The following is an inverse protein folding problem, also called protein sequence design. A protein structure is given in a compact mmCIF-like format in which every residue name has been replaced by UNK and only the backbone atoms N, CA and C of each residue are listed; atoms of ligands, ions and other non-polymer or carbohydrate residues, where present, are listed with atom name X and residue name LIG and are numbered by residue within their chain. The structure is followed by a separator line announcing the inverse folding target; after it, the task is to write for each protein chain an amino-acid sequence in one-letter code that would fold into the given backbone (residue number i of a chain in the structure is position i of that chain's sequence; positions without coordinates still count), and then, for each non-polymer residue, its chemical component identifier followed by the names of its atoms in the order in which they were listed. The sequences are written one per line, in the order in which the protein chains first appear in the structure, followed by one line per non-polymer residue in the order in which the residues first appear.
data_IF_563108973734
#
_entry.id   IF_563108973734
#
_cell.length_a   1.000
_cell.length_b   1.000
_cell.length_c   1.000
_cell.angle_alpha   90.00
_cell.angle_beta   90.00
_cell.angle_gamma   90.00
#
_symmetry.space_group_name_H-M   'P 1'
#
loop_
_entity.id
_entity.type
_entity.pdbx_description
1 polymer ?
#
# COMPACT_ATOMS: atom_id res chain seq x y z
N UNK A 1 -5.83 -8.85 -1.97
CA UNK A 1 -4.12 -8.44 -2.42
C UNK A 1 -4.04 -6.79 -1.03
N UNK A 2 -4.45 -6.11 -2.52
CA UNK A 2 -4.40 -4.42 -1.92
C UNK A 2 -5.24 -4.01 -0.44
N UNK A 3 -5.16 -5.00 0.41
CA UNK A 3 -5.86 -4.77 1.53
C UNK A 3 -5.33 -3.97 2.33
N UNK A 4 -4.23 -3.78 3.03
CA UNK A 4 -3.89 -2.53 3.31
C UNK A 4 -4.60 -1.20 3.21
N UNK A 5 -4.25 -0.76 1.69
CA UNK A 5 -5.00 0.25 1.05
C UNK A 5 -6.64 0.47 1.46
N UNK A 6 -7.55 -0.58 1.27
CA UNK A 6 -8.65 -0.47 1.12
C UNK A 6 -9.60 -0.68 2.22
N UNK A 7 -8.71 -1.06 3.35
CA UNK A 7 -9.12 -0.90 4.80
C UNK A 7 -9.32 0.70 5.24
N UNK A 8 -8.39 0.90 5.12
CA UNK A 8 -7.92 2.18 4.97
C UNK A 8 -9.11 3.56 4.70
N UNK A 9 -9.24 3.28 2.98
CA UNK A 9 -10.08 4.33 2.71
C UNK A 9 -11.76 4.05 3.17
N UNK A 10 -11.67 2.72 3.49
CA UNK A 10 -12.90 2.39 3.83
C UNK A 10 -13.48 3.25 5.41
N UNK A 11 -12.00 3.17 6.42
CA UNK A 11 -11.92 3.72 7.43
C UNK A 11 -11.88 4.88 7.59
N UNK A 12 -11.66 5.87 6.31
CA UNK A 12 -11.84 7.48 6.19
C UNK A 12 -13.50 7.88 5.28
N UNK A 13 -14.41 7.09 5.19
CA UNK A 13 -15.57 6.83 4.90
C UNK A 13 -15.26 6.53 2.99
N UNK A 14 -14.61 6.12 2.72
CA UNK A 14 -14.80 6.50 0.70
C UNK A 14 -15.04 4.70 0.60
N UNK A 15 -16.37 4.68 -0.16
CA UNK A 15 -16.65 4.05 -1.06
C UNK A 15 -15.60 2.73 -1.42
N UNK A 16 -15.30 1.72 -1.25
CA UNK A 16 -14.29 0.76 -1.27
C UNK A 16 -15.15 -1.15 -1.86
N UNK A 17 -14.87 -1.50 -2.85
CA UNK A 17 -14.98 -2.86 -3.45
C UNK A 17 -14.48 -3.58 -3.57
N UNK A 18 -13.94 -4.94 -2.82
CA UNK A 18 -13.41 -5.67 -3.52
C UNK A 18 -13.98 -6.70 -4.53
N UNK A 19 -13.27 -7.11 -5.31
CA UNK A 19 -13.54 -7.81 -6.54
C UNK A 19 -13.36 -9.07 -6.41
N UNK A 20 -14.04 -10.09 -6.16
CA UNK A 20 -13.58 -11.61 -5.59
C UNK A 20 -14.07 -12.33 -6.85
N UNK A 21 -13.27 -13.09 -7.19
CA UNK A 21 -13.53 -14.22 -7.98
C UNK A 21 -14.23 -15.61 -7.54
N UNK A 22 -15.43 -16.35 -8.12
CA UNK A 22 -16.16 -17.20 -7.56
C UNK A 22 -16.41 -18.01 -7.87
N UNK A 23 -16.59 -19.22 -7.68
CA UNK A 23 -16.72 -20.51 -8.71
C UNK A 23 -16.38 -21.70 -8.34
N UNK A 24 -16.41 -23.05 -8.67
CA UNK A 24 -15.74 -24.08 -8.92
C UNK A 24 -14.18 -24.12 -9.55
N UNK A 25 -13.41 -24.41 -8.37
CA UNK A 25 -11.80 -24.78 -8.65
C UNK A 25 -11.53 -24.52 -9.84
N UNK A 26 -11.55 -25.47 -10.64
CA UNK A 26 -11.24 -25.18 -12.37
C UNK A 26 -11.76 -24.16 -13.08
N UNK A 27 -12.82 -23.25 -12.64
CA UNK A 27 -13.15 -21.91 -13.52
C UNK A 27 -12.37 -21.05 -13.00
N UNK A 28 -12.14 -20.98 -12.06
CA UNK A 28 -11.54 -19.87 -11.15
C UNK A 28 -9.60 -20.02 -11.51
N UNK A 29 -8.94 -21.77 -11.92
CA UNK A 29 -7.44 -21.21 -11.81
C UNK A 29 -7.12 -20.47 -13.38
N UNK A 30 -8.01 -20.11 -14.32
CA UNK A 30 -7.57 -19.19 -15.52
C UNK A 30 -7.13 -17.63 -14.84
N UNK A 31 -8.16 -17.07 -13.57
CA UNK A 31 -7.48 -16.25 -13.02
C UNK A 31 -6.78 -15.76 -12.41
N UNK A 32 -6.53 -17.11 -11.40
CA UNK A 32 -5.63 -16.98 -10.18
C UNK A 32 -4.06 -17.47 -10.96
N UNK A 33 -3.85 -17.53 -12.14
CA UNK A 33 -2.36 -17.73 -12.56
C UNK A 33 -2.02 -16.43 -13.30
N UNK A 34 -2.77 -15.73 -13.98
CA UNK A 34 -3.06 -14.28 -14.19
C UNK A 34 -2.61 -13.39 -13.04
N UNK A 35 -3.68 -13.67 -11.46
CA UNK A 35 -3.00 -12.81 -10.54
C UNK A 35 -1.39 -13.21 -9.94
N UNK A 36 -1.10 -14.50 -10.05
CA UNK A 36 0.13 -14.82 -9.90
C UNK A 36 1.46 -14.45 -10.31
N UNK A 37 1.08 -14.16 -11.88
CA UNK A 37 2.23 -13.62 -12.91
C UNK A 37 2.15 -11.82 -12.30
N UNK A 38 0.86 -11.22 -12.33
CA UNK A 38 0.80 -9.71 -11.90
C UNK A 38 1.63 -9.61 -10.64
N UNK A 39 1.55 -10.51 -9.54
CA UNK A 39 1.80 -10.26 -8.28
C UNK A 39 3.67 -10.66 -7.99
N UNK A 40 3.55 -11.77 -8.90
CA UNK A 40 5.51 -11.78 -9.30
C UNK A 40 5.68 -10.53 -9.41
N UNK A 41 5.64 -10.22 -10.54
CA UNK A 41 6.32 -8.67 -11.02
C UNK A 41 6.42 -7.96 -9.95
N UNK A 42 5.05 -7.62 -8.83
CA UNK A 42 4.95 -7.03 -7.66
C UNK A 42 5.73 -7.09 -6.50
N UNK A 43 6.17 -8.18 -6.53
CA UNK A 43 6.94 -9.09 -4.88
C UNK A 43 8.14 -8.50 -5.07
N UNK A 44 8.91 -7.83 -6.02
CA UNK A 44 10.48 -7.04 -6.18
C UNK A 44 10.24 -6.16 -5.67
N UNK A 45 9.31 -5.31 -5.42
CA UNK A 45 9.28 -3.84 -5.74
C UNK A 45 9.08 -3.60 -4.18
N UNK A 46 8.69 -3.94 -3.59
CA UNK A 46 8.42 -4.16 -1.67
C UNK A 46 10.06 -3.54 -1.41
N UNK A 47 10.82 -3.86 -1.31
CA UNK A 47 12.24 -2.91 -1.03
C UNK A 47 11.98 -1.30 -1.22
N UNK A 48 11.62 -0.66 -2.79
CA UNK A 48 11.55 0.69 -2.95
C UNK A 48 10.52 1.35 -2.04
N UNK A 49 9.69 0.64 -2.50
CA UNK A 49 8.25 1.14 -1.08
C UNK A 49 8.80 1.34 0.29
N UNK A 50 9.67 0.11 0.88
CA UNK A 50 10.24 0.34 1.99
C UNK A 50 11.06 1.68 2.52
N UNK A 51 11.85 1.51 1.32
CA UNK A 51 12.69 2.79 1.22
C UNK A 51 12.43 4.42 0.75
N UNK A 52 11.24 4.38 0.21
CA UNK A 52 10.18 5.99 0.31
C UNK A 52 10.18 5.98 1.37
N UNK A 53 9.11 5.12 1.81
CA UNK A 53 8.77 5.33 3.37
C UNK A 53 9.71 5.99 4.65
N UNK A 54 10.87 5.33 4.90
CA UNK A 54 11.56 6.50 5.60
C UNK A 54 12.38 7.08 5.21
N UNK A 55 12.74 7.31 3.91
CA UNK A 55 12.92 8.79 3.49
C UNK A 55 12.08 9.49 3.67
N UNK A 56 10.72 9.39 3.27
CA UNK A 56 9.63 10.30 4.27
C UNK A 56 9.39 10.28 5.68
N UNK A 57 9.85 9.90 6.50
CA UNK A 57 9.86 9.51 7.90
C UNK A 57 11.52 10.38 8.25
N UNK A 58 12.01 10.45 7.63
CA UNK A 58 13.77 10.91 7.97
C UNK A 58 13.01 12.35 8.08
N UNK A 59 12.60 12.88 6.61
CA UNK A 59 12.34 14.04 6.37
C UNK A 59 11.32 15.24 7.04
N UNK A 60 10.45 14.30 7.79
CA UNK A 60 9.35 14.49 8.48
C UNK A 60 9.59 14.89 10.14
N UNK A 61 11.48 14.05 10.73
CA UNK A 61 11.58 14.10 11.85
C UNK A 61 12.58 15.64 11.20
N UNK A 62 13.61 15.77 10.04
CA UNK A 62 13.75 16.70 10.45
C UNK A 62 12.88 17.77 9.85
N UNK A 63 12.16 18.40 9.52
CA UNK A 63 11.11 19.05 9.11
C UNK A 63 10.59 19.99 10.33
N UNK A 64 10.35 18.46 11.78
CA UNK A 64 9.49 19.13 13.09
C UNK A 64 11.14 19.21 13.40
N UNK A 65 11.80 18.94 13.34
CA UNK A 65 13.65 19.31 14.33
C UNK A 65 13.45 21.14 14.01
N UNK A 66 13.21 21.60 13.23
CA UNK A 66 13.40 22.58 12.47
C UNK A 66 12.56 23.58 12.94
N UNK A 67 11.43 23.67 12.77
CA UNK A 67 10.61 24.07 13.53
C UNK A 67 10.35 24.12 15.09
N UNK A 68 10.87 22.66 15.92
CA UNK A 68 11.06 22.67 17.64
C UNK A 68 11.99 24.52 17.73
N UNK A 69 13.24 24.68 17.14
CA UNK A 69 14.08 25.40 17.00
C UNK A 69 13.68 26.81 16.60
N UNK A 70 12.53 27.07 16.31
CA UNK A 70 12.33 28.69 16.50
C UNK A 70 12.04 29.24 17.39
N UNK A 71 12.37 30.34 18.43
CA UNK A 71 11.98 31.13 19.23
C UNK A 71 10.84 31.53 18.73
N UNK A 72 9.82 31.56 19.18
CA UNK A 72 8.18 32.21 18.71
C UNK A 72 8.78 33.51 19.40
N UNK A 73 8.88 34.70 17.99
CA UNK A 73 8.71 36.22 18.70
C UNK A 73 7.89 36.65 19.03
#
# INVERSE_FOLDING_TARGET
MSDNISFNLANAGYNAAKYLPYGPAKAVLPYRIRRAQENSAIAGLGGREVRFIQCGLRRRKQARALSAGQPTA
#
